data_IF_587556337004
#
_entry.id   IF_587556337004
#
_cell.length_a   1.000
_cell.length_b   1.000
_cell.length_c   1.000
_cell.angle_alpha   90.00
_cell.angle_beta   90.00
_cell.angle_gamma   90.00
#
_symmetry.space_group_name_H-M   'P 1'
#
loop_
_entity.id
_entity.type
_entity.pdbx_description
1 polymer ?
#
# COMPACT_ATOMS: atom_id res chain seq x y z
N UNK A 1 22.40 1.17 -20.92
CA UNK A 1 21.50 2.37 -20.76
C UNK A 1 21.02 2.46 -19.32
N UNK A 2 20.98 1.81 -18.32
CA UNK A 2 20.91 2.52 -17.03
C UNK A 2 21.78 2.28 -16.18
N UNK A 3 23.25 2.52 -16.38
CA UNK A 3 24.66 2.94 -16.24
C UNK A 3 24.10 4.15 -16.03
N UNK A 4 24.06 5.12 -17.59
CA UNK A 4 23.99 5.88 -18.11
C UNK A 4 22.79 7.01 -17.24
N UNK A 5 21.91 5.87 -17.08
CA UNK A 5 20.72 6.88 -16.68
C UNK A 5 21.28 7.39 -15.37
N UNK A 6 21.50 6.40 -14.48
CA UNK A 6 22.19 6.47 -13.09
C UNK A 6 23.16 7.73 -13.03
N UNK A 7 24.12 7.85 -13.94
CA UNK A 7 24.86 8.90 -14.14
C UNK A 7 24.48 10.33 -14.31
N UNK A 8 23.18 10.22 -15.33
CA UNK A 8 22.77 11.79 -15.50
C UNK A 8 21.60 11.80 -13.88
N UNK A 9 21.23 10.79 -13.44
CA UNK A 9 20.45 11.19 -12.30
C UNK A 9 21.43 12.17 -10.74
N UNK A 10 22.45 11.30 -10.77
CA UNK A 10 24.13 12.05 -9.87
C UNK A 10 24.50 13.35 -10.42
N UNK A 11 24.58 13.36 -11.76
CA UNK A 11 25.54 14.90 -12.61
C UNK A 11 23.65 15.98 -12.15
N UNK A 12 22.27 15.90 -12.51
CA UNK A 12 21.53 16.77 -12.05
C UNK A 12 21.23 16.63 -10.67
N UNK A 13 21.30 16.05 -9.84
CA UNK A 13 21.82 16.19 -8.64
C UNK A 13 22.64 16.79 -8.10
N UNK A 14 23.97 16.91 -8.79
CA UNK A 14 24.74 17.80 -8.49
C UNK A 14 24.71 18.66 -8.92
N UNK A 15 24.64 18.94 -9.71
CA UNK A 15 24.42 20.13 -10.26
C UNK A 15 22.80 21.51 -9.51
N UNK A 16 21.85 20.35 -9.21
CA UNK A 16 20.86 20.79 -8.43
C UNK A 16 21.25 21.34 -7.08
N UNK A 17 22.32 20.86 -6.66
CA UNK A 17 22.94 20.70 -5.34
C UNK A 17 24.32 22.24 -5.40
N UNK A 18 24.97 22.56 -6.38
CA UNK A 18 25.52 23.56 -7.40
C UNK A 18 24.89 24.61 -6.91
N UNK A 19 23.15 24.82 -7.53
CA UNK A 19 22.43 25.93 -8.16
C UNK A 19 22.10 26.28 -6.19
N UNK A 20 21.88 25.51 -5.17
CA UNK A 20 21.28 25.94 -4.10
C UNK A 20 22.42 26.56 -3.42
N UNK A 21 23.47 26.21 -3.63
CA UNK A 21 24.82 26.79 -3.18
C UNK A 21 25.03 27.87 -3.39
N UNK A 22 24.56 28.02 -4.26
CA UNK A 22 24.83 29.67 -5.45
C UNK A 22 23.84 30.48 -4.96
N UNK A 23 22.68 30.12 -4.62
CA UNK A 23 21.37 30.79 -4.09
C UNK A 23 21.51 30.56 -2.38
N UNK A 24 22.95 31.07 -1.56
CA UNK A 24 22.84 31.09 -0.40
C UNK A 24 21.89 30.15 0.67
N UNK A 25 20.89 28.98 0.06
CA UNK A 25 20.60 28.02 0.63
C UNK A 25 20.77 26.54 0.60
N UNK A 26 20.58 26.73 2.40
CA UNK A 26 21.09 25.50 2.67
C UNK A 26 20.34 24.28 2.10
N UNK A 27 21.36 23.19 1.56
CA UNK A 27 20.75 22.33 0.82
C UNK A 27 20.66 21.17 1.34
N UNK A 28 20.64 21.06 2.68
CA UNK A 28 19.94 19.92 3.64
C UNK A 28 20.08 20.54 5.14
N UNK A 29 18.80 21.36 5.79
CA UNK A 29 19.06 21.72 6.51
C UNK A 29 19.15 21.15 8.06
N UNK A 30 19.41 20.79 9.17
CA UNK A 30 20.37 20.25 10.40
C UNK A 30 18.90 19.45 10.71
N UNK A 31 17.97 19.89 10.68
CA UNK A 31 16.66 19.26 11.51
C UNK A 31 16.00 18.15 10.13
N UNK A 32 16.36 18.35 8.97
CA UNK A 32 15.94 17.65 7.63
C UNK A 32 16.68 16.48 7.87
N UNK A 33 18.10 16.40 8.07
CA UNK A 33 19.28 15.86 8.13
C UNK A 33 19.25 14.96 9.46
N UNK A 34 18.75 15.67 10.83
CA UNK A 34 18.63 14.52 11.83
C UNK A 34 17.10 13.57 11.36
N UNK A 35 15.89 14.11 10.91
CA UNK A 35 14.64 13.49 11.12
C UNK A 35 15.30 12.45 9.77
N UNK A 36 16.17 12.36 8.58
CA UNK A 36 16.25 11.46 7.23
C UNK A 36 17.10 9.88 8.51
N UNK A 37 18.37 10.88 9.30
CA UNK A 37 19.21 9.60 10.03
C UNK A 37 17.78 8.90 11.00
N UNK A 38 17.11 9.28 11.46
CA UNK A 38 16.31 8.80 12.18
C UNK A 38 15.14 7.36 11.73
N UNK A 39 15.15 7.91 10.06
CA UNK A 39 14.07 7.49 9.37
C UNK A 39 14.89 6.15 8.73
N UNK A 40 16.03 6.68 8.16
CA UNK A 40 17.12 5.36 8.47
C UNK A 40 17.10 4.65 8.84
N UNK A 41 17.78 5.06 10.07
CA UNK A 41 17.77 4.03 11.79
C UNK A 41 16.70 2.97 11.80
N UNK A 42 15.21 3.31 11.55
CA UNK A 42 13.77 2.77 11.71
C UNK A 42 14.02 1.88 10.43
N UNK A 43 14.36 2.71 8.93
CA UNK A 43 14.28 1.60 8.32
C UNK A 43 15.08 0.39 8.10
N UNK A 44 16.67 0.47 8.80
CA UNK A 44 17.60 -0.30 9.02
C UNK A 44 17.13 -1.72 10.35
N UNK A 45 16.56 -0.94 11.33
CA UNK A 45 15.69 -2.19 12.80
C UNK A 45 15.12 -3.09 11.86
N UNK A 46 13.98 -2.47 11.15
CA UNK A 46 13.11 -3.27 10.25
C UNK A 46 13.95 -3.96 9.35
N UNK A 47 14.60 -3.96 8.72
CA UNK A 47 15.80 -4.71 7.57
C UNK A 47 16.02 -6.10 8.37
N UNK A 48 16.50 -5.02 9.66
CA UNK A 48 17.62 -6.19 10.28
C UNK A 48 16.67 -7.28 11.26
N UNK A 49 15.31 -6.49 11.77
CA UNK A 49 14.55 -8.46 12.02
C UNK A 49 13.98 -8.79 10.83
N UNK A 50 13.37 -8.14 9.81
CA UNK A 50 13.17 -9.58 8.42
C UNK A 50 14.34 -10.03 8.52
N UNK A 51 15.76 -9.51 8.29
CA UNK A 51 17.13 -10.28 8.00
C UNK A 51 16.77 -11.30 9.04
N UNK A 52 16.91 -11.44 10.04
CA UNK A 52 17.23 -12.13 10.93
C UNK A 52 16.00 -13.69 10.97
N UNK A 53 14.89 -12.99 10.74
CA UNK A 53 13.78 -13.78 10.03
C UNK A 53 14.08 -14.71 8.73
N UNK A 54 14.80 -14.22 7.91
CA UNK A 54 14.81 -14.52 6.52
C UNK A 54 16.06 -15.32 6.71
N UNK A 55 16.59 -14.84 7.51
CA UNK A 55 17.65 -16.14 7.65
C UNK A 55 17.77 -17.76 8.19
N UNK A 56 16.84 -17.91 8.72
CA UNK A 56 16.38 -19.22 9.22
C UNK A 56 16.10 -20.18 7.55
N UNK A 57 15.64 -19.05 6.61
CA UNK A 57 14.62 -19.98 5.30
C UNK A 57 14.98 -18.95 4.50
N UNK A 58 16.50 -19.20 3.92
CA UNK A 58 16.99 -18.07 2.78
C UNK A 58 16.37 -18.96 1.38
N UNK A 59 15.87 -20.25 1.33
CA UNK A 59 16.19 -20.79 0.06
C UNK A 59 14.64 -20.24 -1.08
N UNK A 60 14.70 -19.65 -2.15
CA UNK A 60 13.52 -19.64 -2.71
C UNK A 60 12.60 -21.07 -3.54
N UNK A 61 12.49 -21.76 -2.53
CA UNK A 61 11.59 -22.96 -2.38
C UNK A 61 10.63 -22.93 -1.80
N UNK A 62 9.19 -23.54 -2.48
CA UNK A 62 7.93 -23.59 -1.71
C UNK A 62 7.41 -22.42 -2.46
N UNK A 63 5.39 -22.73 -2.54
CA UNK A 63 4.77 -21.83 -3.04
C UNK A 63 5.47 -21.84 -4.55
N UNK A 64 5.24 -20.28 -5.36
CA UNK A 64 5.51 -19.66 -6.62
C UNK A 64 7.27 -18.79 -6.61
N UNK A 65 7.63 -19.28 -5.40
CA UNK A 65 9.23 -18.50 -5.70
C UNK A 65 9.71 -18.66 -6.89
N UNK A 66 9.94 -20.14 -7.25
CA UNK A 66 10.81 -20.61 -8.20
C UNK A 66 10.47 -20.01 -9.37
N UNK A 67 9.02 -19.57 -9.14
CA UNK A 67 8.70 -18.81 -10.79
C UNK A 67 9.74 -17.28 -11.22
N UNK A 68 9.32 -16.78 -9.77
CA UNK A 68 9.95 -15.27 -9.50
C UNK A 68 12.02 -15.22 -9.49
N UNK A 69 12.20 -16.65 -9.52
CA UNK A 69 13.46 -16.32 -9.28
C UNK A 69 14.30 -16.91 -10.42
N UNK A 70 13.09 -18.00 -11.17
CA UNK A 70 13.58 -17.96 -12.50
C UNK A 70 13.99 -16.99 -13.29
N UNK A 71 12.55 -15.95 -13.43
CA UNK A 71 12.26 -14.85 -14.17
C UNK A 71 13.64 -13.81 -13.72
N UNK A 72 13.99 -13.20 -12.55
CA UNK A 72 14.97 -13.14 -12.39
C UNK A 72 16.41 -13.61 -13.11
N UNK A 73 16.56 -14.78 -12.92
CA UNK A 73 17.69 -15.99 -13.76
C UNK A 73 17.73 -15.43 -14.96
N UNK A 74 16.28 -15.19 -15.66
CA UNK A 74 16.81 -15.52 -17.06
C UNK A 74 16.84 -13.83 -17.42
N UNK A 75 16.33 -13.13 -16.95
CA UNK A 75 16.22 -11.50 -16.70
C UNK A 75 17.86 -11.42 -16.68
N UNK A 76 18.86 -11.58 -16.10
CA UNK A 76 20.24 -11.45 -15.34
C UNK A 76 21.35 -12.10 -17.05
N UNK A 77 20.78 -12.65 -17.22
CA UNK A 77 21.39 -13.03 -18.73
C UNK A 77 21.05 -12.63 -20.19
N UNK A 78 19.92 -12.41 -20.06
CA UNK A 78 19.17 -11.37 -21.47
C UNK A 78 19.84 -10.42 -21.59
N UNK A 79 20.01 -10.15 -22.72
CA UNK A 79 20.53 -8.46 -23.93
C UNK A 79 19.39 -7.56 -23.76
N UNK A 80 18.30 -8.36 -23.93
CA UNK A 80 16.64 -8.08 -24.18
C UNK A 80 15.46 -7.73 -23.32
N UNK A 81 14.56 -7.07 -23.06
CA UNK A 81 13.11 -7.61 -22.40
C UNK A 81 12.21 -7.13 -23.38
N UNK A 82 11.14 -8.09 -22.95
CA UNK A 82 11.15 -9.16 -22.20
C UNK A 82 11.93 -10.16 -22.07
N UNK A 83 12.58 -10.92 -21.09
CA UNK A 83 13.48 -12.28 -21.68
C UNK A 83 12.45 -13.63 -22.26
N UNK A 84 13.07 -14.34 -22.26
CA UNK A 84 12.62 -15.63 -23.04
C UNK A 84 12.19 -16.51 -21.34
N UNK A 85 11.22 -16.33 -21.98
CA UNK A 85 10.05 -17.35 -21.10
C UNK A 85 11.02 -19.26 -20.77
N UNK A 86 11.45 -19.50 -19.49
CA UNK A 86 12.51 -20.75 -18.85
C UNK A 86 11.23 -21.78 -19.18
N UNK A 87 10.57 -21.25 -18.79
CA UNK A 87 8.90 -22.94 -18.85
C UNK A 87 8.07 -23.05 -20.62
N UNK A 88 7.79 -22.00 -20.85
CA UNK A 88 7.40 -21.96 -22.31
C UNK A 88 8.76 -21.10 -23.13
N UNK A 89 9.23 -21.80 -23.89
CA UNK A 89 10.46 -21.64 -24.43
C UNK A 89 10.19 -21.54 -25.87
N UNK A 90 10.92 -20.23 -26.50
CA UNK A 90 10.70 -19.66 -27.88
C UNK A 90 9.48 -18.65 -27.84
N UNK A 91 9.00 -18.16 -26.67
CA UNK A 91 8.32 -17.41 -26.44
C UNK A 91 8.85 -16.21 -25.22
N UNK A 92 8.61 -14.56 -25.15
CA UNK A 92 8.92 -13.88 -24.25
C UNK A 92 8.43 -14.04 -22.75
N UNK A 93 8.45 -14.24 -21.95
CA UNK A 93 8.21 -13.69 -20.46
C UNK A 93 6.55 -12.43 -20.28
N UNK A 94 5.66 -13.65 -20.49
CA UNK A 94 4.26 -12.82 -20.64
C UNK A 94 3.45 -12.83 -19.25
N UNK A 95 4.15 -12.17 -18.28
CA UNK A 95 4.26 -11.57 -16.47
C UNK A 95 4.40 -10.36 -15.84
N UNK A 96 4.22 -9.90 -15.12
CA UNK A 96 4.25 -8.45 -14.58
C UNK A 96 5.67 -8.63 -13.62
N UNK A 97 7.16 -8.45 -15.06
CA UNK A 97 8.20 -8.76 -14.17
C UNK A 97 9.17 -7.54 -14.04
N UNK A 98 8.50 -6.20 -14.23
CA UNK A 98 8.87 -5.09 -13.83
C UNK A 98 9.97 -5.21 -12.37
N UNK A 99 8.90 -5.55 -11.15
CA UNK A 99 9.72 -6.02 -10.11
C UNK A 99 10.96 -6.45 -9.88
N UNK A 100 10.62 -7.90 -10.52
CA UNK A 100 11.62 -8.56 -10.22
C UNK A 100 12.60 -8.26 -11.44
N UNK A 101 12.61 -7.65 -12.39
CA UNK A 101 13.61 -6.76 -13.06
C UNK A 101 14.24 -5.45 -11.97
N UNK A 102 13.32 -4.83 -11.52
CA UNK A 102 13.93 -3.88 -10.29
C UNK A 102 15.11 -4.34 -9.11
N UNK A 103 14.72 -5.58 -8.53
CA UNK A 103 15.46 -6.13 -8.34
C UNK A 103 16.85 -6.52 -8.50
N UNK A 104 16.53 -7.21 -9.35
CA UNK A 104 17.88 -7.35 -10.66
C UNK A 104 18.92 -6.39 -10.59
N UNK A 105 18.23 -5.38 -11.32
CA UNK A 105 18.93 -4.05 -11.56
C UNK A 105 19.67 -3.38 -10.69
N UNK A 106 18.91 -3.22 -9.33
CA UNK A 106 19.48 -2.71 -7.65
C UNK A 106 20.76 -3.49 -7.46
N UNK A 107 20.36 -4.95 -7.58
CA UNK A 107 21.48 -5.46 -6.88
C UNK A 107 23.12 -5.80 -7.72
N UNK A 108 22.68 -6.21 -8.19
CA UNK A 108 23.74 -6.64 -9.85
C UNK A 108 24.48 -7.91 -9.17
N UNK A 109 23.69 -8.23 -8.65
CA UNK A 109 24.69 -9.71 -8.21
C UNK A 109 24.05 -10.99 -8.11
N UNK A 110 24.78 -12.38 -7.46
CA UNK A 110 23.59 -13.35 -7.99
C UNK A 110 22.74 -13.63 -7.68
N UNK A 111 21.73 -14.25 -8.23
CA UNK A 111 20.07 -14.01 -8.02
C UNK A 111 19.69 -14.64 -7.04
N UNK A 112 20.29 -15.46 -6.53
CA UNK A 112 20.27 -16.50 -4.67
C UNK A 112 20.30 -15.01 -3.54
N UNK A 113 21.20 -14.23 -3.92
CA UNK A 113 21.70 -13.03 -2.80
C UNK A 113 20.46 -12.30 -3.16
N UNK A 114 20.34 -11.69 -4.76
CA UNK A 114 19.32 -10.52 -5.15
C UNK A 114 18.55 -10.85 -4.52
N UNK A 115 17.55 -11.93 -4.52
CA UNK A 115 16.01 -12.32 -3.92
C UNK A 115 16.00 -12.04 -2.76
N UNK A 116 17.10 -12.63 -1.70
CA UNK A 116 16.85 -12.44 -0.27
C UNK A 116 17.12 -10.70 0.24
N UNK A 117 17.64 -10.22 -0.21
CA UNK A 117 18.17 -8.96 -0.17
C UNK A 117 16.91 -8.07 -0.46
N UNK A 118 16.51 -8.11 -1.13
CA UNK A 118 15.56 -7.34 -2.26
C UNK A 118 14.09 -7.55 -1.18
N UNK A 119 13.22 -9.09 -0.88
CA UNK A 119 12.38 -9.18 -0.02
C UNK A 119 12.88 -8.34 1.32
N UNK A 120 14.43 -8.47 1.72
CA UNK A 120 14.29 -8.33 3.32
C UNK A 120 14.11 -6.57 2.96
N UNK A 121 14.45 -5.78 1.87
CA UNK A 121 14.59 -4.45 1.89
C UNK A 121 13.11 -4.08 1.16
N UNK A 122 12.36 -4.58 0.81
CA UNK A 122 10.61 -4.52 0.63
C UNK A 122 9.93 -4.58 2.30
N UNK A 123 10.19 -5.48 2.68
CA UNK A 123 9.52 -5.48 4.07
C UNK A 123 10.30 -4.21 4.86
N UNK A 124 11.61 -4.05 4.77
CA UNK A 124 11.88 -2.65 5.72
C UNK A 124 11.25 -1.64 5.53
N UNK A 125 11.33 -1.07 4.28
CA UNK A 125 10.25 0.01 3.50
C UNK A 125 8.66 -0.10 3.68
N UNK A 126 8.35 -1.40 3.77
CA UNK A 126 6.85 -1.50 4.23
C UNK A 126 6.66 -1.04 5.54
N UNK A 127 7.58 -1.00 6.68
CA UNK A 127 7.09 -0.48 7.71
C UNK A 127 8.15 1.38 7.99
N UNK A 128 9.05 1.62 7.10
CA UNK A 128 9.53 3.22 7.07
C UNK A 128 8.94 3.93 6.53
N UNK A 129 8.16 3.30 5.52
CA UNK A 129 7.83 4.79 4.03
C UNK A 129 6.00 5.23 5.04
N UNK A 130 5.54 4.20 5.70
CA UNK A 130 4.28 4.47 6.23
C UNK A 130 4.72 5.03 7.81
N UNK A 131 5.56 4.44 8.31
CA UNK A 131 6.56 5.01 9.29
C UNK A 131 6.23 7.11 9.11
N UNK A 132 7.74 7.23 8.20
CA UNK A 132 7.44 8.37 7.84
C UNK A 132 6.62 9.09 7.32
N UNK A 133 5.57 8.83 6.58
CA UNK A 133 4.10 9.42 6.15
C UNK A 133 3.29 9.91 6.67
N UNK A 134 3.05 9.05 7.64
CA UNK A 134 1.97 9.43 8.69
C UNK A 134 2.57 10.10 10.33
N UNK A 135 4.17 9.95 10.43
CA UNK A 135 4.79 11.14 11.29
C UNK A 135 4.44 12.41 10.28
N UNK A 136 4.61 12.55 9.98
CA UNK A 136 4.84 13.81 8.91
C UNK A 136 3.09 14.34 8.69
N UNK A 137 2.55 13.52 8.57
CA UNK A 137 0.50 13.97 8.22
C UNK A 137 0.24 14.50 10.07
N UNK A 138 0.67 13.79 10.86
CA UNK A 138 0.26 14.20 12.43
C UNK A 138 1.37 15.32 12.24
N UNK A 139 2.25 15.52 12.70
CA UNK A 139 3.06 16.94 12.92
C UNK A 139 2.71 17.83 12.17
N UNK A 140 1.96 17.78 10.91
CA UNK A 140 1.05 19.13 10.23
C UNK A 140 -0.34 18.90 10.44
N UNK A 141 -0.72 18.01 11.45
CA UNK A 141 -2.21 18.04 11.76
C UNK A 141 -1.62 18.70 13.91
N UNK A 142 -1.12 17.85 14.39
CA UNK A 142 -0.93 18.35 15.74
C UNK A 142 0.61 19.82 15.91
N UNK A 143 1.21 20.00 14.77
CA UNK A 143 2.55 20.91 14.84
C UNK A 143 3.59 20.25 15.58
N UNK A 144 4.13 21.18 15.76
CA UNK A 144 6.33 20.45 16.20
C UNK A 144 6.22 20.35 17.64
N UNK A 145 5.48 20.92 18.31
CA UNK A 145 5.35 21.10 19.53
C UNK A 145 4.78 19.50 20.42
N UNK A 146 4.35 18.32 19.48
CA UNK A 146 3.91 17.23 19.81
C UNK A 146 4.81 16.37 19.26
N UNK A 147 5.94 16.09 19.08
CA UNK A 147 6.64 15.25 18.91
C UNK A 147 6.59 13.75 18.90
N UNK A 148 6.44 13.65 20.48
CA UNK A 148 6.24 11.86 20.73
C UNK A 148 4.85 11.34 20.01
N UNK A 149 3.41 12.53 20.35
CA UNK A 149 2.47 11.83 19.24
C UNK A 149 2.38 11.43 17.51
N UNK A 150 3.67 12.68 16.88
CA UNK A 150 3.75 12.10 15.78
C UNK A 150 4.61 11.06 15.49
N UNK A 151 5.33 10.49 16.62
CA UNK A 151 6.63 9.40 16.46
C UNK A 151 5.77 8.35 16.74
N UNK A 152 4.87 8.00 17.86
CA UNK A 152 3.82 7.15 17.84
C UNK A 152 2.56 6.74 16.94
N UNK A 153 2.59 7.82 16.21
CA UNK A 153 1.30 7.76 15.21
C UNK A 153 2.13 7.07 13.82
N UNK A 154 3.50 7.14 13.28
CA UNK A 154 4.44 6.69 12.45
C UNK A 154 4.73 5.01 12.65
N UNK A 155 4.82 4.75 14.10
CA UNK A 155 5.42 3.57 14.54
C UNK A 155 4.45 2.88 14.42
N UNK A 156 2.80 3.04 15.00
CA UNK A 156 1.81 2.13 14.53
C UNK A 156 1.30 1.87 13.07
N UNK A 157 1.39 3.19 12.32
CA UNK A 157 1.64 2.78 11.20
C UNK A 157 2.22 1.73 10.46
N UNK A 158 3.56 1.90 10.72
CA UNK A 158 4.73 0.82 10.44
C UNK A 158 4.07 -0.36 10.63
N UNK A 159 3.55 -0.57 12.10
CA UNK A 159 3.25 -1.90 12.73
C UNK A 159 2.36 -2.33 11.73
N UNK A 160 1.32 -1.76 11.77
CA UNK A 160 0.05 -2.36 11.07
C UNK A 160 -0.15 -2.46 9.70
N UNK A 161 1.36 -2.15 9.20
CA UNK A 161 1.67 -2.37 7.53
C UNK A 161 1.82 -3.36 7.50
N UNK A 162 3.13 -3.49 8.38
CA UNK A 162 5.17 -4.71 7.99
C UNK A 162 4.27 -5.43 9.17
N UNK A 163 3.47 -5.71 9.88
CA UNK A 163 3.84 -6.63 10.93
C UNK A 163 2.45 -7.40 11.72
N UNK A 164 1.44 -6.38 11.35
CA UNK A 164 0.10 -6.80 11.80
C UNK A 164 -0.57 -8.05 11.00
N UNK A 165 -0.72 -8.98 11.56
CA UNK A 165 -2.14 -9.45 10.63
C UNK A 165 -3.33 -9.22 10.97
N UNK A 166 -4.72 -10.00 10.65
CA UNK A 166 -5.96 -9.38 10.91
C UNK A 166 -6.64 -10.22 12.10
N UNK A 167 -7.63 -10.20 12.48
CA UNK A 167 -8.25 -10.39 13.64
C UNK A 167 -8.79 -11.68 13.58
N UNK A 168 -8.52 -12.61 12.64
CA UNK A 168 -8.83 -13.98 12.54
C UNK A 168 -7.84 -14.99 13.74
N UNK A 169 -6.39 -14.07 13.36
CA UNK A 169 -5.17 -14.14 14.34
C UNK A 169 -5.95 -14.60 16.10
N UNK A 170 -6.26 -13.17 16.09
CA UNK A 170 -6.51 -12.79 17.57
C UNK A 170 -7.51 -13.41 18.37
N UNK A 171 -8.72 -14.10 17.40
CA UNK A 171 -9.97 -14.65 17.64
C UNK A 171 -9.49 -16.10 17.55
N UNK A 172 -9.42 -16.63 16.56
CA UNK A 172 -8.87 -18.08 16.36
C UNK A 172 -7.40 -18.78 16.96
N UNK A 173 -6.52 -17.88 17.12
CA UNK A 173 -5.38 -18.25 17.16
C UNK A 173 -4.73 -18.29 18.29
N UNK A 174 -5.43 -17.23 19.18
CA UNK A 174 -5.25 -16.66 20.44
C UNK A 174 -6.55 -16.88 21.94
N UNK A 175 -7.58 -16.23 21.32
CA UNK A 175 -8.84 -15.69 22.23
C UNK A 175 -9.67 -17.00 22.74
N UNK A 176 -10.08 -17.67 21.50
CA UNK A 176 -10.97 -18.90 21.51
C UNK A 176 -10.18 -19.89 21.98
N UNK A 177 -9.13 -20.53 21.82
CA UNK A 177 -8.07 -21.98 22.73
C UNK A 177 -8.37 -21.22 24.02
N UNK A 178 -8.22 -20.19 24.82
CA UNK A 178 -7.60 -19.46 25.81
C UNK A 178 -9.56 -19.71 26.32
N UNK A 179 -10.18 -19.33 26.00
CA UNK A 179 -11.75 -19.80 26.34
C UNK A 179 -12.37 -21.23 26.34
N UNK A 180 -11.12 -22.50 26.29
CA UNK A 180 -11.61 -23.27 25.94
C UNK A 180 -12.66 -23.57 24.90
N UNK A 181 -12.60 -22.60 23.72
CA UNK A 181 -13.59 -22.88 22.75
C UNK A 181 -12.94 -23.26 21.25
N UNK A 182 -12.43 -24.51 21.30
CA UNK A 182 -11.60 -24.99 20.62
C UNK A 182 -11.99 -25.19 19.00
N UNK A 183 -11.46 -24.63 18.37
CA UNK A 183 -11.72 -25.24 16.84
C UNK A 183 -11.38 -26.48 16.52
N UNK A 184 -12.16 -27.09 15.25
CA UNK A 184 -11.73 -28.57 15.06
C UNK A 184 -10.61 -28.89 14.68
N UNK A 185 -9.48 -28.01 14.29
CA UNK A 185 -7.80 -27.77 14.08
C UNK A 185 -7.01 -27.22 15.04
N UNK A 186 -5.87 -27.28 14.96
CA UNK A 186 -5.42 -26.19 15.53
C UNK A 186 -4.79 -24.75 14.36
N UNK A 187 -4.68 -23.69 15.44
CA UNK A 187 -4.37 -22.52 14.57
C UNK A 187 -3.07 -22.74 13.48
N UNK A 188 -3.39 -22.62 12.45
CA UNK A 188 -1.89 -22.50 11.64
C UNK A 188 -1.75 -20.76 11.02
N UNK A 189 -0.81 -20.46 10.73
CA UNK A 189 -0.61 -18.90 10.57
C UNK A 189 -1.17 -18.37 9.14
N UNK A 190 -1.14 -19.52 7.85
CA UNK A 190 -2.26 -19.31 7.02
C UNK A 190 -3.58 -19.23 6.83
N UNK A 191 -4.12 -19.77 7.89
CA UNK A 191 -5.51 -19.93 8.32
C UNK A 191 -6.18 -17.97 7.79
N UNK A 192 -5.62 -17.44 8.76
CA UNK A 192 -5.91 -16.27 8.56
C UNK A 192 -5.82 -15.18 7.11
N UNK A 193 -5.04 -15.89 6.17
CA UNK A 193 -5.54 -15.76 4.92
C UNK A 193 -6.48 -16.76 3.87
N UNK A 194 -6.83 -17.75 4.71
CA UNK A 194 -7.89 -18.64 3.77
C UNK A 194 -8.74 -18.95 4.47
N UNK A 195 -9.66 -18.22 5.04
CA UNK A 195 -10.43 -17.88 5.75
C UNK A 195 -11.79 -17.91 5.33
N UNK A 196 -12.18 -17.27 3.90
CA UNK A 196 -13.60 -17.52 4.01
C UNK A 196 -13.40 -18.49 2.48
N UNK A 197 -14.52 -18.83 2.57
CA UNK A 197 -14.69 -20.27 2.27
C UNK A 197 -13.88 -21.55 1.84
N UNK A 198 -12.74 -21.57 3.20
CA UNK A 198 -12.24 -22.34 3.54
C UNK A 198 -12.96 -22.79 4.83
N UNK A 199 -13.31 -22.20 5.72
CA UNK A 199 -13.38 -22.87 6.85
C UNK A 199 -15.16 -21.58 7.29
N UNK A 200 -15.91 -22.55 7.07
CA UNK A 200 -16.32 -23.78 6.49
C UNK A 200 -16.38 -24.16 4.86
N UNK A 201 -15.71 -24.76 4.25
CA UNK A 201 -15.05 -25.22 3.22
C UNK A 201 -17.15 -24.85 2.20
N UNK A 202 -16.75 -23.96 1.08
CA UNK A 202 -17.46 -23.68 0.32
C UNK A 202 -16.94 -23.65 -1.37
N UNK A 203 -17.99 -23.47 -2.17
CA UNK A 203 -16.92 -23.56 -3.62
C UNK A 203 -16.76 -22.31 -4.28
N UNK A 204 -16.33 -21.39 -3.56
CA UNK A 204 -16.10 -19.76 -3.26
C UNK A 204 -14.97 -19.93 -2.57
N UNK A 205 -13.87 -20.42 -2.80
CA UNK A 205 -12.85 -19.92 -1.89
C UNK A 205 -12.20 -18.82 -2.54
N UNK A 206 -11.61 -18.25 -1.45
CA UNK A 206 -11.13 -16.59 -1.16
C UNK A 206 -9.74 -16.69 -0.80
N UNK A 207 -9.16 -15.64 -1.03
CA UNK A 207 -7.52 -15.19 -0.49
C UNK A 207 -7.54 -14.17 -0.52
N UNK A 208 -7.12 -13.76 1.70
CA UNK A 208 -6.98 -12.23 1.93
C UNK A 208 -5.66 -12.03 2.54
N UNK A 209 -4.64 -12.32 1.65
CA UNK A 209 -3.32 -12.07 2.28
C UNK A 209 -3.14 -10.49 2.73
N UNK A 210 -2.03 -10.17 2.96
CA UNK A 210 -1.58 -8.76 4.24
C UNK A 210 0.18 -9.10 4.07
N UNK A 211 0.63 -7.99 3.99
CA UNK A 211 2.43 -7.66 4.28
C UNK A 211 3.18 -8.84 4.68
N UNK A 212 2.52 -9.06 6.32
CA UNK A 212 3.70 -10.10 6.92
C UNK A 212 3.31 -10.83 7.01
N UNK A 213 2.37 -11.83 6.07
CA UNK A 213 2.35 -12.93 5.61
C UNK A 213 3.05 -13.08 4.66
N UNK A 214 2.92 -12.26 3.46
CA UNK A 214 4.29 -12.69 2.25
C UNK A 214 5.64 -12.30 2.98
N UNK A 215 6.06 -11.47 3.93
CA UNK A 215 7.15 -11.10 4.40
C UNK A 215 7.60 -12.71 5.28
N UNK A 216 6.58 -13.34 5.51
CA UNK A 216 7.33 -14.86 6.50
C UNK A 216 7.11 -15.93 5.27
N UNK A 217 6.43 -15.59 4.81
CA UNK A 217 6.71 -16.70 3.16
C UNK A 217 8.21 -16.36 2.45
N UNK A 218 8.76 -15.17 2.42
CA UNK A 218 9.64 -15.13 2.01
C UNK A 218 9.57 -15.03 0.60
N UNK A 219 8.10 -14.05 0.11
CA UNK A 219 7.52 -13.96 -1.30
C UNK A 219 8.34 -12.78 -1.91
N UNK A 220 8.44 -12.75 -3.29
CA UNK A 220 9.25 -11.64 -3.84
C UNK A 220 8.24 -11.27 -5.72
N UNK A 221 6.83 -11.89 -4.82
CA UNK A 221 5.57 -12.01 -6.32
C UNK A 221 5.52 -10.54 -6.91
N UNK A 222 5.04 -10.25 -7.63
CA UNK A 222 4.65 -8.42 -8.34
C UNK A 222 3.93 -7.90 -7.09
N UNK A 223 2.87 -8.09 -6.95
CA UNK A 223 2.18 -7.36 -5.59
C UNK A 223 2.77 -6.89 -4.22
N UNK A 224 3.74 -7.87 -4.18
CA UNK A 224 4.99 -7.42 -2.73
C UNK A 224 6.36 -6.67 -3.29
N UNK A 225 6.23 -6.83 -4.27
CA UNK A 225 7.23 -5.57 -4.73
C UNK A 225 7.27 -4.51 -4.97
N UNK A 226 5.96 -4.22 -5.71
CA UNK A 226 5.12 -3.22 -5.68
C UNK A 226 4.60 -2.06 -4.47
N UNK A 227 4.83 -3.23 -3.39
CA UNK A 227 4.64 -1.75 -2.12
C UNK A 227 5.40 -0.95 -1.76
N UNK A 228 6.71 -1.09 -2.09
CA UNK A 228 7.48 -0.09 -2.05
C UNK A 228 6.85 1.42 -3.27
N UNK A 229 6.64 1.33 -4.78
CA UNK A 229 5.88 2.06 -5.12
C UNK A 229 4.71 2.58 -4.86
N UNK A 230 3.74 1.81 -4.60
CA UNK A 230 2.36 2.18 -3.79
C UNK A 230 2.49 3.15 -2.62
N UNK A 231 3.31 3.20 -1.74
CA UNK A 231 3.64 3.85 -0.26
C UNK A 231 3.98 5.02 -1.45
N UNK A 232 5.16 4.98 -2.32
CA UNK A 232 5.50 5.80 -2.53
C UNK A 232 4.89 7.03 -3.25
N UNK A 233 3.56 6.69 -4.38
CA UNK A 233 2.65 7.41 -5.27
C UNK A 233 1.83 7.98 -3.78
N UNK A 234 1.89 7.43 -2.70
CA UNK A 234 0.27 7.70 -1.08
C UNK A 234 1.54 9.07 -0.99
N UNK A 235 2.62 8.67 -0.53
CA UNK A 235 3.37 10.15 -0.29
C UNK A 235 3.32 11.22 -1.20
N UNK A 236 3.68 10.67 -2.64
CA UNK A 236 3.49 12.25 -3.45
C UNK A 236 2.19 12.56 -3.45
N UNK A 237 1.40 12.11 -3.03
CA UNK A 237 -0.16 12.15 -3.28
C UNK A 237 -0.57 12.91 -2.16
N UNK A 238 -0.02 13.07 -0.75
CA UNK A 238 -0.12 13.82 0.06
C UNK A 238 0.92 15.01 0.10
N UNK A 239 2.09 14.88 -0.58
CA UNK A 239 3.09 16.24 -0.60
C UNK A 239 2.19 17.04 -1.97
N UNK A 240 1.27 16.67 -2.37
CA UNK A 240 0.57 17.37 -3.71
C UNK A 240 -0.87 18.14 -2.80
N UNK A 241 -1.56 17.26 -1.42
CA UNK A 241 -2.14 18.05 -1.16
C UNK A 241 -2.28 19.00 -0.17
N UNK A 242 -0.86 19.05 0.78
CA UNK A 242 -0.74 19.68 1.71
C UNK A 242 0.31 20.92 0.87
N UNK A 243 0.50 21.42 -0.64
CA UNK A 243 1.04 22.37 -1.12
C UNK A 243 0.36 23.54 -1.09
N UNK A 244 0.55 24.52 -1.13
CA UNK A 244 -0.32 25.88 -0.87
C UNK A 244 -1.02 26.15 -1.90
N UNK A 245 -1.77 27.42 -1.58
CA UNK A 245 -3.32 27.21 -2.98
C UNK A 245 -2.70 27.97 -3.81
N UNK A 246 -3.10 27.71 -5.29
CA UNK A 246 -2.79 27.75 -6.54
C UNK A 246 -3.98 28.37 -7.32
N UNK A 247 -4.27 29.36 -8.10
CA UNK A 247 -5.09 29.66 -9.41
C UNK A 247 -5.33 27.97 -10.07
N UNK A 248 -6.54 28.06 -10.52
CA UNK A 248 -6.83 26.79 -11.74
C UNK A 248 -5.66 27.30 -12.86
N UNK A 249 -5.40 28.00 -13.40
CA UNK A 249 -3.91 28.03 -14.71
C UNK A 249 -2.76 27.31 -14.14
N UNK A 250 -2.81 26.91 -12.82
CA UNK A 250 -1.54 26.39 -12.15
C UNK A 250 -1.50 24.79 -11.71
N UNK A 251 -3.17 24.40 -11.95
CA UNK A 251 -3.83 23.32 -11.89
C UNK A 251 -3.12 22.05 -12.88
N UNK A 252 -2.68 22.95 -14.03
CA UNK A 252 -1.90 21.94 -14.98
C UNK A 252 -0.63 21.68 -14.58
N UNK A 253 0.07 20.55 -14.83
CA UNK A 253 1.59 20.28 -14.89
C UNK A 253 1.83 20.38 -13.74
N UNK A 254 1.28 19.89 -12.28
CA UNK A 254 1.75 19.65 -11.18
C UNK A 254 2.62 18.63 -10.81
N UNK A 255 4.34 18.92 -10.58
CA UNK A 255 4.97 17.93 -10.40
C UNK A 255 4.88 16.65 -9.63
N UNK A 256 4.41 16.56 -8.70
CA UNK A 256 4.14 15.17 -7.54
C UNK A 256 2.73 14.52 -8.76
N UNK A 257 2.10 14.89 -9.09
CA UNK A 257 1.09 14.08 -10.08
C UNK A 257 1.00 13.75 -11.36
N UNK A 258 2.20 14.51 -11.98
CA UNK A 258 2.83 13.36 -13.33
C UNK A 258 4.01 11.68 -12.44
N UNK A 259 4.62 12.44 -11.17
CA UNK A 259 4.59 11.94 -11.05
C UNK A 259 4.03 10.26 -10.57
N UNK A 260 2.90 10.76 -10.40
CA UNK A 260 2.00 9.62 -9.80
C UNK A 260 1.57 8.44 -10.94
N UNK A 261 1.24 9.97 -12.02
CA UNK A 261 1.27 9.27 -13.33
C UNK A 261 2.32 8.33 -14.00
N UNK A 262 3.32 8.81 -13.78
CA UNK A 262 4.53 7.86 -14.30
C UNK A 262 4.20 6.68 -13.38
N UNK A 263 4.32 6.52 -11.79
CA UNK A 263 4.19 5.37 -11.24
C UNK A 263 2.89 4.40 -11.85
N UNK A 264 1.90 5.09 -11.58
CA UNK A 264 0.56 4.45 -12.59
C UNK A 264 1.23 4.01 -13.43
N UNK A 265 1.96 4.41 -14.39
CA UNK A 265 2.07 3.82 -15.76
C UNK A 265 3.25 2.30 -15.42
N UNK A 266 4.34 2.67 -14.36
CA UNK A 266 5.12 1.29 -13.98
C UNK A 266 4.26 0.39 -13.57
N UNK A 267 2.81 0.49 -12.91
CA UNK A 267 2.11 -0.45 -11.87
C UNK A 267 1.62 -1.72 -13.31
N UNK A 268 1.34 -0.93 -14.66
CA UNK A 268 1.40 -2.04 -15.71
C UNK A 268 2.04 -2.91 -15.98
N UNK A 269 3.40 -2.86 -15.42
CA UNK A 269 4.43 -3.76 -15.63
C UNK A 269 4.95 -4.25 -14.12
N UNK A 270 4.75 -3.82 -13.43
CA UNK A 270 5.20 -4.26 -12.20
C UNK A 270 3.71 -4.86 -11.40
N UNK A 271 2.49 -4.76 -11.30
CA UNK A 271 1.38 -4.96 -10.82
C UNK A 271 0.40 -4.16 -11.46
N UNK A 272 -0.47 -5.15 -12.70
CA UNK A 272 -1.30 -4.00 -13.42
C UNK A 272 -2.27 -3.87 -12.54
N UNK A 273 -2.95 -4.59 -11.35
CA UNK A 273 -3.90 -4.48 -10.19
C UNK A 273 -3.99 -2.97 -9.92
N UNK A 274 -2.50 -2.39 -9.50
CA UNK A 274 -2.30 -1.47 -8.90
C UNK A 274 -2.48 -0.17 -9.77
N UNK A 275 -2.36 -0.60 -11.19
CA UNK A 275 -2.61 0.63 -12.33
C UNK A 275 -3.85 1.13 -11.76
N UNK A 276 -4.97 0.36 -11.56
CA UNK A 276 -6.57 0.62 -11.55
C UNK A 276 -6.75 1.61 -10.04
N UNK A 277 -5.99 0.39 -8.91
CA UNK A 277 -5.98 1.02 -7.68
C UNK A 277 -5.70 2.06 -7.42
N UNK A 278 -4.59 2.85 -7.55
CA UNK A 278 -4.13 4.24 -7.72
C UNK A 278 -4.66 4.97 -8.49
N UNK A 279 -4.74 5.09 -9.68
CA UNK A 279 -5.51 5.69 -10.28
C UNK A 279 -6.78 6.16 -9.61
N UNK A 280 -7.45 5.65 -9.17
CA UNK A 280 -8.83 5.46 -8.36
C UNK A 280 -8.69 6.28 -7.35
N UNK A 281 -7.33 6.16 -6.55
CA UNK A 281 -6.61 6.53 -5.02
C UNK A 281 -6.91 8.23 -5.68
N UNK A 282 -5.65 8.24 -6.57
CA UNK A 282 -4.95 9.54 -6.88
C UNK A 282 -6.35 10.74 -7.25
N UNK A 283 -7.31 9.80 -8.23
CA UNK A 283 -8.56 10.67 -8.59
C UNK A 283 -9.08 11.46 -7.48
N UNK A 284 -9.38 10.41 -6.34
CA UNK A 284 -10.21 10.31 -5.29
C UNK A 284 -9.53 11.58 -4.69
N UNK A 285 -8.41 11.53 -3.97
CA UNK A 285 -6.88 12.70 -3.39
C UNK A 285 -7.50 14.33 -4.42
N UNK A 286 -7.12 14.23 -5.84
CA UNK A 286 -7.65 15.14 -6.53
C UNK A 286 -8.87 16.17 -6.47
N UNK A 287 -9.36 15.38 -6.08
CA UNK A 287 -11.15 15.66 -6.66
C UNK A 287 -11.67 16.49 -5.25
N UNK A 288 -11.07 15.41 -3.95
CA UNK A 288 -11.83 16.22 -2.87
C UNK A 288 -10.84 17.35 -2.40
N UNK A 289 -9.53 17.20 -3.08
CA UNK A 289 -8.30 18.06 -2.80
C UNK A 289 -8.39 19.60 -3.37
N UNK A 290 -8.79 19.50 -4.73
CA UNK A 290 -9.34 20.68 -5.76
C UNK A 290 -10.57 21.20 -4.76
N UNK A 291 -11.65 20.55 -4.68
CA UNK A 291 -12.99 21.04 -4.15
C UNK A 291 -12.75 21.93 -2.73
N UNK A 292 -12.00 21.67 -1.61
CA UNK A 292 -11.85 22.20 -0.79
C UNK A 292 -10.48 23.26 -1.12
N UNK A 293 -10.24 22.89 -2.13
CA UNK A 293 -9.00 24.51 -2.79
C UNK A 293 -9.66 25.29 -3.04
N UNK A 294 -10.29 25.44 -4.15
CA UNK A 294 -10.66 26.09 -4.76
C UNK A 294 -12.29 26.94 -4.38
N UNK A 295 -12.89 26.47 -3.32
CA UNK A 295 -14.54 26.92 -2.67
C UNK A 295 -14.98 26.78 -3.74
N UNK A 296 -14.84 26.78 -4.92
CA UNK A 296 -16.32 26.34 -6.08
C UNK A 296 -16.14 25.28 -7.12
N UNK A 297 -16.90 24.40 -6.85
CA UNK A 297 -17.07 22.88 -6.73
C UNK A 297 -17.05 22.99 -8.42
N UNK A 298 -17.54 23.99 -9.49
CA UNK A 298 -16.96 23.76 -11.02
C UNK A 298 -15.14 23.77 -11.23
N UNK A 299 -14.48 24.78 -10.42
CA UNK A 299 -13.08 25.07 -10.86
C UNK A 299 -12.54 24.08 -9.98
N UNK A 300 -12.92 22.86 -8.62
CA UNK A 300 -12.44 21.94 -8.11
C UNK A 300 -12.74 20.67 -8.98
N UNK A 301 -13.93 20.47 -10.14
CA UNK A 301 -14.06 19.68 -10.67
C UNK A 301 -13.43 19.73 -12.20
N UNK A 302 -13.31 20.76 -12.40
CA UNK A 302 -12.22 20.83 -13.96
C UNK A 302 -11.06 20.77 -14.01
N UNK A 303 -10.56 21.07 -12.65
CA UNK A 303 -8.73 20.81 -12.71
C UNK A 303 -8.51 19.76 -11.96
N UNK A 304 -9.44 18.45 -11.49
CA UNK A 304 -9.48 17.57 -11.29
C UNK A 304 -9.62 16.88 -12.53
N UNK A 305 -10.39 16.80 -13.07
CA UNK A 305 -10.19 16.40 -14.67
C UNK A 305 -9.05 16.43 -15.32
N UNK A 306 -8.50 18.14 -15.81
CA UNK A 306 -7.48 17.85 -16.33
C UNK A 306 -6.11 16.63 -15.79
N UNK A 307 -6.31 16.89 -14.52
CA UNK A 307 -5.47 15.94 -13.61
C UNK A 307 -5.43 14.56 -13.99
N UNK A 308 -6.83 13.89 -13.47
CA UNK A 308 -6.63 13.08 -14.37
C UNK A 308 -6.29 12.71 -15.50
N UNK A 309 -6.68 12.99 -16.27
CA UNK A 309 -6.20 12.91 -18.03
C UNK A 309 -4.53 12.75 -18.28
N UNK A 310 -4.32 13.90 -17.20
CA UNK A 310 -2.67 14.53 -17.32
C UNK A 310 -2.13 12.79 -16.68
N UNK A 311 -2.49 12.36 -15.47
CA UNK A 311 -2.17 11.01 -14.64
C UNK A 311 -2.34 9.69 -15.63
N UNK A 312 -3.92 10.04 -16.39
CA UNK A 312 -3.80 8.18 -17.23
C UNK A 312 -3.01 8.38 -18.56
N UNK A 313 -3.30 9.71 -19.03
CA UNK A 313 -2.45 10.10 -20.49
C UNK A 313 -0.51 9.70 -20.19
N UNK A 314 -0.19 10.24 -19.16
CA UNK A 314 0.96 9.80 -18.73
C UNK A 314 1.60 8.53 -18.97
N UNK A 315 0.53 7.83 -17.39
CA UNK A 315 0.33 6.47 -17.19
C UNK A 315 0.28 5.06 -18.35
N UNK A 316 -0.32 5.61 -19.20
CA UNK A 316 -0.33 5.03 -20.89
C UNK A 316 0.74 5.29 -21.40
N UNK A 317 1.35 6.15 -21.73
CA UNK A 317 2.54 6.56 -22.34
C UNK A 317 3.72 5.69 -21.50
N UNK A 318 4.03 5.28 -20.77
CA UNK A 318 4.59 4.65 -19.56
C UNK A 318 5.16 3.55 -20.02
N UNK A 319 3.24 2.97 -20.01
CA UNK A 319 3.31 1.41 -19.49
C UNK A 319 3.17 1.07 -21.30
N UNK A 320 3.29 1.92 -22.24
CA UNK A 320 3.16 1.59 -23.50
C UNK A 320 4.13 0.43 -24.33
N UNK A 321 5.46 0.24 -23.70
CA UNK A 321 6.45 -0.44 -24.42
C UNK A 321 6.41 -2.23 -23.73
N UNK A 322 5.14 -2.17 -22.49
CA UNK A 322 5.10 -3.06 -21.95
C UNK A 322 3.88 -3.31 -22.71
N UNK A 323 3.16 -2.89 -22.60
CA UNK A 323 1.26 -3.10 -23.33
C UNK A 323 1.32 -3.73 -24.53
N UNK A 324 2.05 -3.31 -25.74
CA UNK A 324 2.84 -3.50 -26.47
C UNK A 324 2.96 -5.44 -26.58
N UNK A 325 3.84 -5.42 -25.94
CA UNK A 325 4.22 -6.64 -25.95
C UNK A 325 3.79 -7.81 -24.96
N UNK A 326 2.81 -7.66 -23.98
CA UNK A 326 1.83 -8.68 -23.24
C UNK A 326 0.97 -8.73 -23.81
N UNK A 327 0.43 -10.08 -23.26
CA UNK A 327 -0.95 -10.61 -23.97
C UNK A 327 -1.42 -10.78 -22.81
N UNK A 328 -3.10 -10.06 -22.79
CA UNK A 328 -3.95 -9.97 -22.21
C UNK A 328 -5.38 -10.82 -21.78
N UNK A 329 -5.37 -12.21 -22.64
CA UNK A 329 -5.93 -12.66 -23.07
C UNK A 329 -6.64 -13.58 -21.91
N UNK A 330 -5.87 -13.78 -20.36
CA UNK A 330 -6.20 -14.18 -19.34
C UNK A 330 -7.65 -14.04 -18.76
N UNK A 331 -7.80 -12.07 -18.83
CA UNK A 331 -8.53 -11.67 -18.03
C UNK A 331 -10.04 -11.77 -19.39
N UNK A 332 -11.27 -12.45 -18.55
CA UNK A 332 -12.28 -12.38 -19.64
C UNK A 332 -13.11 -11.75 -19.45
N UNK A 333 -12.87 -10.79 -18.93
CA UNK A 333 -13.61 -9.46 -18.44
C UNK A 333 -14.51 -9.05 -16.75
N UNK A 334 -14.76 -7.88 -16.68
CA UNK A 334 -15.90 -8.23 -15.32
C UNK A 334 -17.31 -8.48 -15.26
N UNK A 335 -17.60 -9.35 -14.41
CA UNK A 335 -18.89 -10.03 -14.49
C UNK A 335 -19.18 -9.55 -12.52
N UNK A 336 -20.35 -9.50 -12.20
CA UNK A 336 -21.20 -9.40 -10.66
C UNK A 336 -20.95 -11.00 -9.95
N UNK A 337 -20.89 -10.64 -8.80
CA UNK A 337 -20.29 -11.71 -8.08
C UNK A 337 -22.22 -12.38 -7.69
N UNK A 338 -21.55 -13.55 -8.11
CA UNK A 338 -22.90 -14.94 -7.85
C UNK A 338 -22.75 -14.88 -6.41
N UNK A 339 -21.82 -15.26 -5.92
CA UNK A 339 -21.13 -15.50 -4.58
C UNK A 339 -20.72 -14.79 -3.90
N UNK A 340 -21.24 -14.95 -2.48
CA UNK A 340 -21.03 -13.52 -1.26
C UNK A 340 -20.63 -14.17 -0.15
N UNK A 341 -19.33 -13.45 -0.04
CA UNK A 341 -18.60 -14.30 1.65
C UNK A 341 -19.23 -13.70 2.88
N UNK A 342 -19.74 -14.75 3.67
CA UNK A 342 -20.60 -14.89 5.10
C UNK A 342 -20.10 -13.26 5.80
N UNK A 343 -21.41 -13.18 6.45
CA UNK A 343 -20.98 -11.59 7.02
C UNK A 343 -20.24 -11.58 8.27
N UNK A 344 -20.28 -12.47 8.35
CA UNK A 344 -19.42 -13.07 10.14
C UNK A 344 -17.85 -12.82 9.72
N UNK A 345 -18.17 -13.72 8.65
CA UNK A 345 -16.18 -13.93 8.08
C UNK A 345 -15.92 -13.06 7.73
N UNK A 346 -16.24 -11.81 7.15
CA UNK A 346 -15.87 -10.71 6.65
C UNK A 346 -15.84 -9.61 8.36
N UNK A 347 -16.67 -9.99 9.03
CA UNK A 347 -16.49 -9.36 10.39
C UNK A 347 -15.40 -9.83 11.11
N UNK A 348 -14.88 -10.89 11.13
CA UNK A 348 -13.60 -11.34 11.38
C UNK A 348 -12.11 -10.82 10.60
N UNK A 349 -12.39 -10.83 9.43
CA UNK A 349 -11.46 -10.11 8.74
C UNK A 349 -11.44 -8.49 8.97
N UNK A 350 -12.26 -7.64 8.80
CA UNK A 350 -12.50 -6.43 7.86
C UNK A 350 -12.41 -5.43 9.53
N UNK A 351 -13.31 -6.14 10.48
CA UNK A 351 -14.25 -5.15 11.45
C UNK A 351 -13.57 -4.27 12.16
N UNK A 352 -12.22 -4.63 12.29
CA UNK A 352 -11.63 -3.64 12.93
C UNK A 352 -11.10 -2.33 12.09
N UNK A 353 -10.87 -3.00 11.07
CA UNK A 353 -10.00 -1.29 10.19
C UNK A 353 -11.51 -0.45 9.27
N UNK A 354 -11.80 -1.32 9.09
CA UNK A 354 -13.64 -0.62 8.79
C UNK A 354 -13.92 0.02 9.83
N UNK A 355 -14.52 -0.86 10.84
CA UNK A 355 -14.83 -0.01 12.23
C UNK A 355 -14.46 1.54 12.35
N UNK A 356 -13.22 0.94 12.35
CA UNK A 356 -12.16 2.66 12.68
C UNK A 356 -12.73 3.37 11.20
N UNK A 357 -12.58 3.44 10.55
CA UNK A 357 -12.11 4.24 9.64
C UNK A 357 -13.65 4.67 9.26
N UNK A 358 -15.02 4.10 9.77
CA UNK A 358 -16.09 4.20 9.37
C UNK A 358 -16.45 5.32 10.64
N UNK A 359 -16.40 4.95 11.46
CA UNK A 359 -16.09 5.64 12.77
C UNK A 359 -15.67 7.32 12.55
N UNK A 360 -14.36 7.32 11.81
CA UNK A 360 -13.66 8.50 11.73
C UNK A 360 -14.84 9.77 10.70
N UNK A 361 -15.33 8.71 9.59
CA UNK A 361 -15.95 9.48 8.87
C UNK A 361 -16.54 9.80 9.32
N UNK A 362 -17.74 9.43 10.24
CA UNK A 362 -19.07 9.89 10.64
C UNK A 362 -18.50 10.40 11.89
N UNK A 363 -17.35 10.32 12.52
CA UNK A 363 -17.41 11.78 12.97
C UNK A 363 -16.74 13.18 13.11
N UNK A 364 -16.04 12.96 11.35
CA UNK A 364 -15.84 14.02 10.42
C UNK A 364 -17.21 14.74 10.00
N UNK A 365 -18.25 13.65 9.81
CA UNK A 365 -19.56 14.14 8.90
C UNK A 365 -20.42 14.93 10.21
N UNK A 366 -20.19 14.51 11.23
CA UNK A 366 -21.18 15.31 12.39
C UNK A 366 -20.60 16.11 12.38
N UNK A 367 -19.35 16.74 12.51
CA UNK A 367 -18.67 17.92 12.67
C UNK A 367 -19.36 18.94 11.45
N UNK A 368 -20.36 18.22 10.53
CA UNK A 368 -20.52 19.54 9.61
C UNK A 368 -21.43 20.25 10.37
N UNK A 369 -22.07 20.04 11.15
CA UNK A 369 -23.40 20.70 11.58
C UNK A 369 -24.48 20.80 10.36
N UNK A 370 -24.89 22.20 10.35
CA UNK A 370 -25.92 23.37 9.33
C UNK A 370 -24.91 23.40 7.68
N UNK A 371 -23.80 23.33 8.35
CA UNK A 371 -23.26 23.87 7.33
C UNK A 371 -23.56 23.02 5.57
N UNK A 372 -23.31 23.84 4.52
CA UNK A 372 -23.23 23.36 2.83
C UNK A 372 -22.17 21.85 2.77
N UNK A 373 -22.00 21.12 2.44
CA UNK A 373 -21.44 20.54 2.67
C UNK A 373 -19.82 20.90 1.82
N UNK A 374 -20.24 21.81 0.83
CA UNK A 374 -18.52 22.01 0.28
C UNK A 374 -17.89 22.52 1.02
N UNK A 375 -18.95 23.78 2.10
CA UNK A 375 -18.51 24.80 2.82
C UNK A 375 -17.64 24.24 3.63
N UNK A 376 -17.88 22.92 4.19
CA UNK A 376 -17.70 21.92 5.78
C UNK A 376 -16.50 21.26 4.85
N UNK A 377 -16.73 20.62 3.69
CA UNK A 377 -15.15 19.96 2.95
C UNK A 377 -13.92 21.29 2.83
N UNK A 378 -14.34 22.72 2.56
CA UNK A 378 -13.42 23.45 2.61
C UNK A 378 -12.81 23.68 4.33
N UNK A 379 -13.84 23.57 5.19
CA UNK A 379 -13.32 23.65 6.68
C UNK A 379 -12.36 22.65 6.87
N UNK A 380 -12.33 21.57 6.42
CA UNK A 380 -11.43 20.93 6.77
C UNK A 380 -10.08 20.62 6.79
N UNK A 381 -9.36 20.06 7.66
CA UNK A 381 -7.70 20.07 7.14
C UNK A 381 -7.66 19.09 6.33
N UNK A 382 -6.02 19.53 4.98
CA UNK A 382 -5.85 18.40 4.23
C UNK A 382 -5.33 17.03 5.17
N UNK A 383 -5.29 17.04 6.07
CA UNK A 383 -4.83 15.86 6.85
C UNK A 383 -6.25 14.72 6.86
N UNK A 384 -7.66 15.57 7.16
CA UNK A 384 -8.36 14.98 7.01
C UNK A 384 -9.08 14.38 5.83
N UNK A 385 -8.74 15.71 4.91
CA UNK A 385 -9.47 15.09 3.51
C UNK A 385 -8.68 14.06 3.04
N UNK A 386 -7.43 14.35 3.06
CA UNK A 386 -5.96 13.01 2.85
C UNK A 386 -6.87 11.09 3.37
N UNK A 387 -6.70 11.81 4.90
CA UNK A 387 -6.94 10.40 5.92
C UNK A 387 -8.66 9.82 4.98
N UNK A 388 -9.72 10.59 4.93
CA UNK A 388 -10.78 10.52 5.27
C UNK A 388 -11.21 9.90 3.39
N UNK A 389 -9.90 10.14 2.45
CA UNK A 389 -10.51 9.61 0.81
C UNK A 389 -9.95 8.23 1.15
N UNK A 390 -8.28 8.26 1.57
CA UNK A 390 -7.50 6.81 1.83
C UNK A 390 -8.87 5.92 2.60
N UNK A 391 -9.73 6.02 3.63
CA UNK A 391 -10.50 4.97 4.28
C UNK A 391 -11.68 4.89 3.20
N UNK A 392 -12.27 6.08 2.73
CA UNK A 392 -13.32 5.40 1.53
C UNK A 392 -12.67 4.56 0.41
N UNK A 393 -11.40 4.59 0.14
CA UNK A 393 -10.67 3.57 -0.73
C UNK A 393 -10.61 2.83 -0.74
N UNK A 394 -10.20 2.26 0.71
CA UNK A 394 -9.84 0.91 1.55
C UNK A 394 -11.51 0.19 1.72
N UNK A 395 -12.50 0.83 1.97
CA UNK A 395 -13.03 -0.08 2.42
C UNK A 395 -14.21 -0.36 1.03
N UNK A 396 -13.86 0.84 -0.02
CA UNK A 396 -14.46 0.45 -1.54
C UNK A 396 -13.85 -0.98 -1.81
N UNK A 397 -12.30 -0.94 -1.70
CA UNK A 397 -11.36 -1.93 -1.95
C UNK A 397 -12.05 -3.60 -1.30
N UNK A 398 -12.70 -3.51 0.25
CA UNK A 398 -13.02 -4.83 0.80
C UNK A 398 -14.81 -5.25 0.02
N UNK A 399 -15.24 -3.98 -0.31
CA UNK A 399 -16.93 -4.26 -1.09
C UNK A 399 -16.77 -4.74 -2.26
N UNK A 400 -15.99 -4.20 -2.81
CA UNK A 400 -16.16 -4.26 -4.50
C UNK A 400 -16.01 -5.79 -4.86
N UNK A 401 -15.31 -6.52 -4.74
CA UNK A 401 -15.43 -8.06 -4.88
C UNK A 401 -16.38 -9.07 -4.24
N UNK A 402 -17.24 -8.30 -3.45
CA UNK A 402 -18.56 -9.07 -3.28
C UNK A 402 -19.71 -8.27 -3.88
N UNK A 403 -19.46 -7.54 -5.07
CA UNK A 403 -20.40 -6.81 -5.97
C UNK A 403 -20.15 -7.35 -7.74
N UNK A 404 -18.62 -7.37 -7.81
CA UNK A 404 -18.11 -7.82 -8.64
C UNK A 404 -16.64 -8.06 -9.14
N UNK A 405 -16.02 -9.15 -9.70
CA UNK A 405 -14.99 -9.35 -10.26
C UNK A 405 -14.75 -9.71 -11.26
N UNK A 406 -13.31 -9.87 -11.66
CA UNK A 406 -12.38 -9.92 -12.39
C UNK A 406 -12.74 -11.28 -13.22
N UNK A 407 -13.22 -11.89 -14.47
CA UNK A 407 -13.15 -13.46 -14.49
C UNK A 407 -11.80 -13.73 -15.29
N UNK A 408 -11.15 -14.93 -14.76
CA UNK A 408 -10.05 -15.69 -14.95
C UNK A 408 -10.54 -17.16 -15.47
N UNK A 409 -9.31 -17.98 -14.95
CA UNK A 409 -9.03 -18.70 -14.94
C UNK A 409 -9.53 -20.41 -13.73
N UNK A 410 -9.42 -19.09 -12.85
CA UNK A 410 -10.16 -20.12 -11.64
C UNK A 410 -11.80 -19.95 -11.33
N UNK A 411 -12.41 -19.56 -12.57
CA UNK A 411 -13.88 -19.46 -12.68
C UNK A 411 -14.82 -20.52 -11.64
N UNK A 412 -14.25 -21.95 -11.96
CA UNK A 412 -15.02 -22.82 -11.32
C UNK A 412 -14.59 -23.01 -10.12
N UNK A 413 -13.73 -22.49 -9.89
CA UNK A 413 -13.41 -23.26 -8.01
C UNK A 413 -12.73 -22.32 -7.32
N UNK A 414 -12.80 -21.29 -7.83
CA UNK A 414 -12.41 -20.12 -6.75
C UNK A 414 -12.92 -18.35 -7.46
N UNK A 415 -13.80 -18.49 -8.39
CA UNK A 415 -14.14 -17.17 -9.26
C UNK A 415 -13.83 -15.84 -8.42
N UNK A 416 -13.79 -15.87 -7.31
CA UNK A 416 -13.77 -14.09 -6.80
C UNK A 416 -12.14 -14.02 -6.28
N UNK A 417 -11.42 -14.95 -6.21
CA UNK A 417 -10.03 -15.45 -5.33
C UNK A 417 -9.18 -14.22 -5.70
N UNK A 418 -8.63 -14.40 -7.15
CA UNK A 418 -7.65 -13.12 -7.39
C UNK A 418 -7.99 -11.75 -7.49
N UNK A 419 -9.44 -11.30 -7.83
CA UNK A 419 -10.20 -9.77 -7.29
C UNK A 419 -9.80 -10.10 -6.09
N UNK A 420 -10.65 -10.56 -5.09
CA UNK A 420 -10.44 -10.64 -3.82
C UNK A 420 -9.16 -10.23 -3.14
N UNK A 421 -8.17 -11.05 -3.29
CA UNK A 421 -6.30 -11.03 -3.11
C UNK A 421 -6.22 -9.20 -3.82
N UNK A 422 -6.31 -9.13 -4.80
CA UNK A 422 -5.23 -8.15 -5.36
C UNK A 422 -6.06 -6.82 -4.34
N UNK A 423 -7.28 -6.87 -4.72
CA UNK A 423 -7.90 -5.42 -4.11
C UNK A 423 -8.11 -5.89 -2.33
N UNK A 424 -7.88 -6.38 -1.54
CA UNK A 424 -8.01 -6.30 -0.23
C UNK A 424 -6.65 -6.42 0.44
N UNK A 425 -5.61 -6.56 -0.62
CA UNK A 425 -4.24 -6.61 -0.17
C UNK A 425 -3.71 -5.36 -0.16
N UNK A 426 -4.34 -4.19 -1.00
CA UNK A 426 -3.84 -2.46 -1.12
C UNK A 426 -5.35 -2.29 0.28
N UNK A 427 -6.05 -2.53 0.28
CA UNK A 427 -7.24 -2.28 1.46
C UNK A 427 -6.43 -2.23 2.77
N UNK A 428 -5.61 -3.45 3.17
CA UNK A 428 -4.93 -3.43 4.17
C UNK A 428 -4.00 -2.08 4.11
N UNK A 429 -3.11 -2.04 3.40
CA UNK A 429 -1.63 -1.24 3.00
C UNK A 429 -2.68 0.34 3.96
N UNK A 430 -3.38 0.77 3.14
CA UNK A 430 -4.19 1.82 3.27
C UNK A 430 -5.03 2.08 4.53
N UNK A 431 -5.81 0.68 5.17
CA UNK A 431 -6.22 0.73 6.21
C UNK A 431 -5.17 0.71 7.42
N UNK A 432 -3.58 0.33 7.48
CA UNK A 432 -2.90 0.49 7.99
C UNK A 432 -2.21 1.94 8.18
N UNK A 433 -2.16 2.50 7.16
CA UNK A 433 -1.57 3.96 7.31
C UNK A 433 -2.74 4.95 7.82
N UNK A 434 -4.18 4.49 7.57
CA UNK A 434 -4.94 5.05 7.63
C UNK A 434 -5.23 5.15 9.69
N UNK A 435 -5.21 3.92 10.44
CA UNK A 435 -5.32 3.80 11.68
C UNK A 435 -4.05 4.07 12.55
N UNK A 436 -3.23 4.07 12.04
CA UNK A 436 -1.75 4.79 12.28
C UNK A 436 -2.29 6.52 12.67
N UNK A 437 -2.70 6.93 12.16
CA UNK A 437 -2.98 8.77 12.37
C UNK A 437 -4.42 8.21 12.84
N UNK A 438 -5.83 7.94 12.43
CA UNK A 438 -7.06 8.06 13.49
C UNK A 438 -6.77 7.11 14.88
N UNK A 439 -6.27 6.44 15.47
CA UNK A 439 -6.05 5.94 16.35
C UNK A 439 -5.32 6.83 17.35
N UNK A 440 -4.27 7.32 17.08
CA UNK A 440 -3.70 8.19 18.24
C UNK A 440 -4.44 9.37 18.22
N UNK A 441 -5.12 9.88 16.91
CA UNK A 441 -6.31 11.48 17.11
C UNK A 441 -7.18 10.67 18.01
N UNK A 442 -7.93 9.54 18.42
CA UNK A 442 -9.08 9.78 19.26
C UNK A 442 -8.49 9.43 20.21
N UNK A 443 -6.89 9.10 20.92
CA UNK A 443 -7.03 9.14 22.38
C UNK A 443 -6.82 10.40 22.67
N UNK A 444 -5.97 10.87 21.76
CA UNK A 444 -6.18 12.91 21.99
C UNK A 444 -7.11 13.40 22.19
N UNK A 445 -8.34 12.59 21.46
CA UNK A 445 -9.60 13.54 21.50
C UNK A 445 -10.31 13.73 23.37
N UNK A 446 -10.52 14.91 23.41
CA UNK A 446 -10.64 15.77 24.40
C UNK A 446 -12.50 15.92 24.53
N UNK A 447 -13.34 16.24 23.36
CA UNK A 447 -15.11 16.39 23.32
C UNK A 447 -15.35 15.23 23.43
N UNK A 448 -15.19 14.10 22.44
CA UNK A 448 -16.42 12.88 22.62
C UNK A 448 -15.12 11.97 23.40
N UNK A 449 -15.55 11.74 24.37
CA UNK A 449 -15.63 9.93 25.09
C UNK A 449 -15.18 8.94 24.53
N UNK A 450 -16.53 8.83 23.71
CA UNK A 450 -16.69 7.81 23.09
C UNK A 450 -15.31 7.52 21.87
N UNK A 451 -15.03 8.47 21.06
CA UNK A 451 -13.93 8.22 20.65
C UNK A 451 -12.90 7.83 20.60
N UNK A 452 -12.35 8.76 22.38
CA UNK A 452 -11.27 8.24 23.03
C UNK A 452 -11.55 6.38 23.10
N UNK A 453 -12.44 6.06 23.79
CA UNK A 453 -12.28 4.16 24.08
C UNK A 453 -12.26 3.93 22.59
N UNK A 454 -13.18 3.85 21.28
CA UNK A 454 -12.58 3.58 20.29
C UNK A 454 -11.10 3.43 19.79
N UNK A 455 -10.51 4.78 20.53
CA UNK A 455 -8.44 4.64 19.85
C UNK A 455 -8.05 4.31 20.73
N UNK A 456 -8.57 3.74 22.35
CA UNK A 456 -7.58 2.84 23.51
C UNK A 456 -8.10 1.22 22.97
N UNK A 457 -9.35 0.72 22.23
CA UNK A 457 -9.70 -0.28 22.32
C UNK A 457 -8.99 -0.99 21.13
N UNK A 458 -9.23 -0.02 19.91
CA UNK A 458 -8.61 0.09 18.25
C UNK A 458 -7.33 0.00 19.00
N UNK A 459 -6.25 0.26 19.52
CA UNK A 459 -5.44 0.55 19.58
C UNK A 459 -4.70 -0.57 20.17
N UNK A 460 -5.38 -1.35 21.34
CA UNK A 460 -5.17 -2.68 22.28
C UNK A 460 -5.56 -3.88 20.43
N UNK A 461 -6.13 -3.80 19.95
CA UNK A 461 -6.75 -4.88 19.23
C UNK A 461 -5.13 -4.39 17.63
N UNK A 462 -5.11 -3.48 17.61
CA UNK A 462 -3.85 -3.86 16.08
C UNK A 462 -3.20 -3.84 17.12
N UNK A 463 -2.69 -4.31 18.51
CA UNK A 463 -1.04 -4.10 19.15
C UNK A 463 -1.01 -5.92 18.97
N UNK A 464 -2.50 -6.30 19.36
CA UNK A 464 -2.55 -7.73 19.79
C UNK A 464 -2.19 -8.52 17.95
N UNK A 465 -2.87 -7.76 17.29
CA UNK A 465 -2.45 -8.19 15.21
C UNK A 465 -1.03 -8.09 15.09
N UNK A 466 -0.02 -7.36 15.98
CA UNK A 466 0.84 -7.50 15.50
C UNK A 466 1.66 -8.93 16.14
N UNK A 467 1.11 -9.25 16.76
CA UNK A 467 1.78 -11.22 17.40
C UNK A 467 1.64 -12.08 16.52
N UNK A 468 0.95 -11.62 15.20
CA UNK A 468 0.51 -12.37 14.45
C UNK A 468 2.13 -13.09 13.47
N UNK A 469 2.89 -11.69 13.78
CA UNK A 469 4.29 -11.98 12.76
C UNK A 469 5.43 -13.19 13.42
N UNK A 470 5.11 -13.26 15.15
CA UNK A 470 6.06 -13.84 16.18
C UNK A 470 5.31 -15.24 15.63
N UNK A 471 4.01 -15.27 15.93
CA UNK A 471 3.43 -16.84 15.81
C UNK A 471 3.69 -17.35 14.07
N UNK A 472 3.95 -16.50 13.32
CA UNK A 472 4.16 -17.24 12.44
C UNK A 472 5.83 -17.22 11.73
N UNK A 473 6.30 -16.38 12.47
CA UNK A 473 8.03 -16.93 12.36
C UNK A 473 8.11 -18.28 13.58
N UNK A 474 7.55 -18.10 14.55
CA UNK A 474 7.46 -19.83 15.22
C UNK A 474 7.07 -21.19 14.33
N UNK A 475 6.07 -20.79 13.83
CA UNK A 475 5.42 -22.00 12.95
C UNK A 475 5.53 -22.17 11.42
N UNK A 476 6.38 -21.52 10.79
CA UNK A 476 7.40 -21.43 9.74
C UNK A 476 8.40 -22.02 9.39
#
# INVERSE_FOLDING_TARGET
ACIGVTFICIAANGLLAVVQKRKNSCILPIKAANLIFWEEVIFYLAFLLWTYEAGFRPQAHGTEKFMDYGFMEVMMRSMELPAQDIWYGLKPINYYYGGQYYAVYLTGTKVAVTYNLMRMMIAGMAFALPFSLVRQIAEDYYGKLRQKLCVWSGLLAGAAVSLAGNMHYVLYGKLFPLLWITPDDEYWFPDSTRFIGHNPPTADETIHEFPSYSFLLGDLHAHVVNIIFVLTVTGLLYAWITREKYDRKRAFLQWPLLMCGFFVGIFQWTNAWDFAIYYVVSCGICLFGNLARFEDWKEGLISSVIQWIEMIGLGFLVALPFTLQFDSSMAQGVVLAKNHSAFYQLCVLWALPVGVCLVYLVKLFLEQGKQRLLKWLCSLKKQDIFIAVLCMCAIGLVAMPEVVYLKDIYEETAARSNTMFKLTYQAFILFGISMGFILIRFLTETTHRWARKVGFWGLICVLMTTGYTVTGAVQW
#
